data_IF_307027053570
#
_entry.id   IF_307027053570
#
_cell.length_a   1.000
_cell.length_b   1.000
_cell.length_c   1.000
_cell.angle_alpha   90.00
_cell.angle_beta   90.00
_cell.angle_gamma   90.00
#
_symmetry.space_group_name_H-M   'P 1'
#
loop_
_entity.id
_entity.type
_entity.pdbx_description
1 polymer ?
#
# COMPACT_ATOMS: atom_id res chain seq x y z
N UNK A 1 -14.83 12.56 -9.78
CA UNK A 1 -13.42 11.61 -9.41
C UNK A 1 -14.57 10.58 -8.66
N UNK A 2 -14.81 8.93 -9.07
CA UNK A 2 -16.33 8.51 -8.46
C UNK A 2 -16.05 8.15 -7.33
N UNK A 3 -17.38 7.89 -6.76
CA UNK A 3 -17.09 7.91 -4.72
C UNK A 3 -16.02 6.36 -4.94
N UNK A 4 -15.36 5.53 -5.20
CA UNK A 4 -14.31 4.33 -5.06
C UNK A 4 -13.11 5.27 -4.61
N UNK A 5 -12.76 6.23 -5.99
CA UNK A 5 -11.72 6.51 -6.02
C UNK A 5 -11.41 7.72 -4.67
N UNK A 6 -12.63 8.43 -4.46
CA UNK A 6 -12.28 9.44 -3.19
C UNK A 6 -12.19 8.74 -2.24
N UNK A 7 -12.89 7.51 -2.02
CA UNK A 7 -12.76 6.60 -0.71
C UNK A 7 -11.42 6.24 -0.51
N UNK A 8 -10.34 5.88 -2.00
CA UNK A 8 -9.11 5.60 -1.62
C UNK A 8 -8.16 6.46 -1.59
N UNK A 9 -8.19 7.73 -2.32
CA UNK A 9 -7.80 8.84 -1.99
C UNK A 9 -8.09 9.16 -0.07
N UNK A 10 -8.60 9.29 0.28
CA UNK A 10 -9.08 9.87 1.96
C UNK A 10 -8.40 8.49 2.49
N UNK A 11 -8.17 7.01 2.23
CA UNK A 11 -7.32 6.76 3.45
C UNK A 11 -5.70 6.22 2.92
N UNK A 12 -5.29 6.74 1.49
CA UNK A 12 -4.09 6.84 1.37
C UNK A 12 -3.66 8.16 1.61
N UNK A 13 -4.48 9.26 2.11
CA UNK A 13 -3.93 10.10 3.04
C UNK A 13 -3.32 10.57 4.25
N UNK A 14 -4.01 9.20 4.88
CA UNK A 14 -4.25 8.66 6.13
C UNK A 14 -2.80 8.18 6.87
N UNK A 15 -2.11 7.54 5.77
CA UNK A 15 -0.68 7.14 5.70
C UNK A 15 0.23 7.71 6.05
N UNK A 16 0.76 7.35 7.46
CA UNK A 16 1.75 8.65 8.31
C UNK A 16 2.93 8.99 7.57
N UNK A 17 3.85 9.30 7.69
CA UNK A 17 5.49 9.96 7.07
C UNK A 17 6.07 8.39 7.32
N UNK A 18 6.74 8.06 6.81
CA UNK A 18 7.70 6.72 7.25
C UNK A 18 6.76 5.35 7.80
N UNK A 19 5.86 5.50 6.90
CA UNK A 19 4.92 4.40 6.96
C UNK A 19 4.28 3.67 5.69
N UNK A 20 4.23 2.66 5.50
CA UNK A 20 3.33 2.01 3.92
C UNK A 20 2.27 1.59 4.29
N UNK A 21 1.53 1.44 3.19
CA UNK A 21 0.00 0.39 3.27
C UNK A 21 0.28 -0.77 2.19
N UNK A 22 -0.56 -1.77 1.92
CA UNK A 22 -0.94 -2.29 0.49
C UNK A 22 -2.10 -2.02 -0.16
N UNK A 23 -2.36 -2.38 -0.97
CA UNK A 23 -3.37 -2.11 -2.12
C UNK A 23 -4.42 -3.18 -0.96
N UNK A 24 -4.03 -4.02 -0.87
CA UNK A 24 -5.25 -4.73 -0.85
C UNK A 24 -5.74 -4.18 0.94
N UNK A 25 -5.04 -3.61 1.60
CA UNK A 25 -5.47 -2.84 3.19
C UNK A 25 -5.90 -2.05 2.75
N UNK A 26 -5.96 -0.52 2.17
CA UNK A 26 -6.54 0.21 1.91
C UNK A 26 -7.79 -0.28 1.04
N UNK A 27 -8.03 -1.69 0.20
CA UNK A 27 -8.97 -2.00 -0.35
C UNK A 27 -9.97 -2.81 0.78
N UNK A 28 -9.57 -3.01 1.96
CA UNK A 28 -10.10 -3.60 2.83
C UNK A 28 -10.93 -1.94 3.81
N UNK A 29 -9.91 -1.19 4.12
CA UNK A 29 -10.48 0.04 4.81
C UNK A 29 -11.76 1.07 4.25
N UNK A 30 -11.38 0.77 2.73
CA UNK A 30 -12.78 1.35 1.97
C UNK A 30 -14.25 0.49 1.99
N UNK A 31 -14.19 -0.82 2.39
CA UNK A 31 -15.41 -1.81 2.38
C UNK A 31 -14.88 -2.48 1.39
N UNK A 32 -14.19 -2.90 0.46
CA UNK A 32 -14.49 -3.57 -0.93
C UNK A 32 -13.15 -4.53 -1.25
N UNK A 33 -13.04 -5.13 -0.17
CA UNK A 33 -11.74 -6.02 -0.07
C UNK A 33 -11.25 -6.77 -1.22
N UNK A 34 -11.85 -7.39 -2.21
CA UNK A 34 -11.53 -8.17 -3.54
C UNK A 34 -11.12 -6.92 -4.73
N UNK A 35 -10.79 -5.80 -4.44
CA UNK A 35 -10.49 -4.45 -5.01
C UNK A 35 -9.45 -3.76 -5.18
N UNK A 36 -8.14 -4.81 -4.55
CA UNK A 36 -6.66 -4.08 -4.70
C UNK A 36 -6.45 -3.72 -5.58
N UNK A 37 -6.50 -4.66 -7.19
CA UNK A 37 -6.16 -4.18 -8.57
C UNK A 37 -6.72 -2.77 -8.79
N UNK A 38 -8.14 -2.55 -8.33
CA UNK A 38 -9.14 -1.47 -8.48
C UNK A 38 -8.65 -0.06 -7.95
N UNK A 39 -7.68 -0.15 -6.35
CA UNK A 39 -7.22 0.59 -6.08
C UNK A 39 -6.07 1.12 -6.66
N UNK A 40 -5.03 0.02 -7.81
CA UNK A 40 -4.12 0.78 -8.24
C UNK A 40 -4.36 1.62 -9.03
N UNK A 41 -5.71 0.98 -10.08
CA UNK A 41 -5.82 1.87 -10.92
C UNK A 41 -6.52 3.04 -10.69
N UNK A 42 -7.39 3.44 -9.60
CA UNK A 42 -7.24 4.39 -8.46
C UNK A 42 -5.77 5.47 -8.45
N UNK A 43 -5.02 4.99 -7.82
CA UNK A 43 -4.00 5.72 -7.24
C UNK A 43 -2.79 6.02 -9.18
N UNK A 44 -3.45 5.20 -9.91
CA UNK A 44 -2.72 5.74 -11.15
C UNK A 44 -3.17 7.24 -11.95
N UNK A 45 -4.67 7.49 -11.66
CA UNK A 45 -5.24 8.72 -12.12
C UNK A 45 -4.94 9.78 -10.92
N UNK A 46 -4.63 9.59 -10.15
CA UNK A 46 -3.59 10.63 -9.19
C UNK A 46 -2.96 11.75 -9.79
N UNK A 47 -3.55 12.76 -9.76
CA UNK A 47 -3.06 14.12 -10.24
C UNK A 47 -2.28 15.68 -9.58
N UNK A 48 -2.43 14.52 -8.00
CA UNK A 48 -2.33 15.31 -6.80
C UNK A 48 -1.28 15.00 -5.95
N UNK A 49 0.26 14.30 -6.65
CA UNK A 49 1.22 13.22 -5.72
C UNK A 49 1.49 13.94 -4.30
N UNK A 50 1.83 15.47 -4.44
CA UNK A 50 2.00 15.98 -3.15
C UNK A 50 0.97 15.77 -1.53
N UNK A 51 -0.50 15.91 -2.28
CA UNK A 51 -1.62 15.91 -1.35
C UNK A 51 -1.79 14.25 -1.37
N UNK A 52 -2.02 13.65 -2.29
CA UNK A 52 -2.32 12.15 -1.69
C UNK A 52 -0.87 11.11 -2.16
N UNK A 53 0.12 10.57 -1.47
CA UNK A 53 0.60 10.19 -1.05
C UNK A 53 0.87 9.12 -1.84
N UNK A 54 0.72 8.81 -3.06
CA UNK A 54 0.30 7.75 -3.04
C UNK A 54 1.69 6.42 -3.39
N UNK A 55 3.15 7.16 -3.41
CA UNK A 55 4.17 6.17 -3.46
C UNK A 55 4.03 5.77 -2.14
N UNK A 56 3.69 5.60 -0.83
CA UNK A 56 3.49 4.90 0.39
C UNK A 56 2.45 3.80 0.12
N UNK A 57 1.79 3.61 -0.84
CA UNK A 57 1.23 2.19 -1.02
C UNK A 57 2.01 1.22 -2.21
N UNK A 58 2.18 0.40 -1.23
CA UNK A 58 3.32 -1.05 -1.95
C UNK A 58 2.63 -2.08 -2.49
N UNK A 59 3.25 -3.14 -2.91
CA UNK A 59 2.48 -4.98 -3.07
C UNK A 59 2.44 -5.58 -1.66
N UNK A 60 1.77 -6.78 -2.19
CA UNK A 60 1.67 -7.34 -0.19
C UNK A 60 3.00 -8.08 0.30
N UNK A 61 3.75 -7.88 -0.34
CA UNK A 61 5.17 -8.87 -0.06
C UNK A 61 5.89 -7.43 0.52
N UNK A 62 5.43 -6.03 -0.01
CA UNK A 62 6.06 -5.23 0.43
C UNK A 62 7.12 -4.27 -1.26
N UNK A 63 6.83 -5.40 -1.89
CA UNK A 63 7.63 -4.88 -3.14
C UNK A 63 7.00 -3.61 -3.81
N UNK A 64 8.01 -2.92 -4.51
CA UNK A 64 7.64 -1.44 -4.88
C UNK A 64 7.23 -1.67 -6.59
N UNK A 65 6.14 -0.18 -6.66
CA UNK A 65 5.88 -0.36 -7.66
C UNK A 65 6.38 -0.39 -8.75
N UNK A 66 6.36 -1.18 -10.51
CA UNK A 66 7.52 -1.29 -11.32
C UNK A 66 6.80 -0.19 -12.13
N UNK A 67 8.24 0.32 -13.32
CA UNK A 67 8.24 1.18 -14.14
C UNK A 67 7.61 3.06 -14.10
N UNK A 68 7.34 3.92 -14.96
CA UNK A 68 7.39 4.88 -14.83
C UNK A 68 5.94 5.60 -13.47
N UNK A 69 5.51 4.67 -13.27
CA UNK A 69 4.28 5.06 -12.10
C UNK A 69 4.65 6.37 -11.28
N UNK A 70 5.75 6.66 -11.05
CA UNK A 70 6.36 7.82 -10.11
C UNK A 70 7.03 8.78 -10.73
N UNK A 71 7.52 8.70 -12.02
CA UNK A 71 7.65 9.77 -13.08
C UNK A 71 9.74 9.08 -13.22
N UNK A 72 9.91 7.61 -13.05
CA UNK A 72 11.02 7.03 -13.46
C UNK A 72 10.83 5.58 -12.58
N UNK A 73 11.76 5.14 -12.94
CA UNK A 73 12.60 3.86 -11.88
C UNK A 73 13.44 4.23 -10.53
N UNK A 74 13.48 3.79 -9.62
CA UNK A 74 13.57 4.13 -8.15
C UNK A 74 13.05 5.53 -7.90
N UNK A 75 11.94 6.23 -8.10
CA UNK A 75 11.57 7.23 -7.91
C UNK A 75 10.74 7.20 -6.79
N UNK A 76 9.82 5.85 -6.65
CA UNK A 76 9.36 5.35 -5.69
C UNK A 76 10.13 5.09 -4.20
N UNK A 77 11.20 4.27 -4.34
CA UNK A 77 12.20 4.17 -3.98
C UNK A 77 12.68 5.08 -2.54
N UNK A 78 13.00 6.29 -3.55
CA UNK A 78 13.93 7.56 -3.07
C UNK A 78 12.55 8.24 -2.33
N UNK A 79 11.66 8.40 -2.58
CA UNK A 79 10.40 9.16 -1.89
C UNK A 79 10.05 8.52 -0.24
N UNK A 80 9.97 7.26 -0.45
CA UNK A 80 10.17 6.31 0.88
C UNK A 80 11.30 6.50 2.07
N UNK A 81 12.43 6.35 1.11
CA UNK A 81 13.65 6.71 1.93
C UNK A 81 13.76 8.16 2.38
N UNK A 82 13.14 8.93 1.82
CA UNK A 82 13.42 10.34 2.43
C UNK A 82 12.38 10.36 3.41
N UNK A 83 11.29 9.90 3.34
CA UNK A 83 10.16 9.57 4.78
C UNK A 83 10.67 9.17 5.58
N UNK A 84 12.09 7.94 5.92
CA UNK A 84 12.63 7.53 6.64
C UNK A 84 12.15 6.06 6.85
N UNK A 85 11.68 5.37 5.29
CA UNK A 85 11.18 3.97 5.27
C UNK A 85 12.29 3.29 4.95
N UNK A 86 12.66 2.22 5.52
CA UNK A 86 13.21 1.05 5.56
C UNK A 86 13.07 -0.60 4.64
N UNK A 87 14.09 -0.86 4.05
CA UNK A 87 13.86 -2.07 3.29
C UNK A 87 15.06 -3.10 3.51
N UNK A 88 14.66 -4.01 2.95
CA UNK A 88 15.11 -5.72 3.13
C UNK A 88 15.54 -5.85 2.00
N UNK A 89 15.94 -5.13 1.01
CA UNK A 89 16.37 -5.50 -0.51
C UNK A 89 16.41 -4.30 -1.04
N UNK A 90 17.02 -4.47 -2.68
CA UNK A 90 16.57 -3.45 -3.49
C UNK A 90 15.11 -2.73 -3.90
N UNK A 91 13.96 -3.64 -3.72
CA UNK A 91 13.15 -3.36 -4.09
C UNK A 91 11.76 -3.97 -3.31
N UNK A 92 11.98 -4.32 -2.11
CA UNK A 92 11.43 -4.46 -0.77
C UNK A 92 11.27 -3.67 0.17
N UNK A 93 10.19 -3.14 0.68
CA UNK A 93 9.99 -2.36 1.90
C UNK A 93 10.01 -3.68 3.28
N UNK A 94 10.92 -3.05 4.51
CA UNK A 94 10.41 -3.74 5.46
C UNK A 94 8.96 -3.46 5.88
N UNK A 95 8.39 -4.68 5.77
CA UNK A 95 7.06 -4.59 6.40
C UNK A 95 6.43 -4.88 7.86
N UNK A 96 7.85 -5.48 8.62
CA UNK A 96 7.25 -5.47 9.86
C UNK A 96 7.47 -4.26 10.46
N UNK A 97 9.06 -3.40 9.94
CA UNK A 97 9.16 -2.35 10.38
C UNK A 97 8.46 -1.15 10.10
N UNK A 98 8.01 -1.00 8.80
CA UNK A 98 7.23 0.08 8.31
C UNK A 98 5.91 0.04 7.66
N UNK A 99 5.04 -1.34 7.82
CA UNK A 99 3.47 -1.34 7.83
C UNK A 99 2.86 -0.84 8.57
N UNK A 100 1.79 -0.01 8.46
CA UNK A 100 1.19 1.03 8.87
C UNK A 100 -0.22 0.11 9.34
N UNK A 101 -0.33 0.60 10.40
CA UNK A 101 -1.51 0.08 11.46
C UNK A 101 -2.54 0.86 11.25
N UNK A 102 -3.56 0.77 11.20
CA UNK A 102 -4.58 1.98 11.07
C UNK A 102 -5.22 2.11 12.27
N UNK A 103 -5.24 0.80 13.31
CA UNK A 103 -5.82 0.51 14.69
C UNK A 103 -5.41 1.90 15.54
N UNK A 104 -3.92 2.07 15.52
CA UNK A 104 -3.34 3.20 16.07
C UNK A 104 -3.52 4.32 15.45
N UNK A 105 -4.38 4.75 15.01
CA UNK A 105 -5.36 5.77 14.82
C UNK A 105 -6.50 6.21 14.97
N UNK A 106 -7.50 5.39 15.49
CA UNK A 106 -8.56 5.25 15.96
C UNK A 106 -9.31 4.78 14.57
N UNK A 107 -8.62 4.49 13.70
CA UNK A 107 -9.71 3.59 12.38
C UNK A 107 -10.19 2.02 12.87
N UNK A 108 -10.90 1.28 11.96
CA UNK A 108 -11.29 0.08 12.34
C UNK A 108 -9.88 -0.85 11.63
N UNK A 109 -9.22 -0.85 12.68
CA UNK A 109 -8.16 -2.05 13.08
C UNK A 109 -8.53 -3.22 11.80
N UNK A 110 -6.92 -3.57 11.85
CA UNK A 110 -7.03 -4.72 11.14
C UNK A 110 -7.96 -5.63 11.73
N UNK A 111 -9.29 -6.11 10.33
CA UNK A 111 -10.24 -7.51 10.84
C UNK A 111 -10.05 -8.08 11.66
N UNK A 112 -10.58 -8.57 13.05
CA UNK A 112 -9.70 -9.33 14.01
C UNK A 112 -10.22 -10.50 13.52
N UNK A 113 -11.03 -11.08 12.92
CA UNK A 113 -11.65 -11.94 12.25
C UNK A 113 -11.08 -12.97 11.24
N UNK A 114 -9.86 -12.16 11.04
CA UNK A 114 -8.90 -12.89 9.98
C UNK A 114 -7.28 -13.23 10.46
N UNK A 115 -7.23 -14.74 10.40
CA UNK A 115 -5.66 -14.97 10.44
C UNK A 115 -4.70 -14.68 9.67
N UNK A 116 -3.77 -13.80 9.84
CA UNK A 116 -2.77 -13.07 8.87
C UNK A 116 -1.80 -14.01 8.81
N UNK A 117 -1.43 -14.73 9.69
CA UNK A 117 -0.37 -15.80 9.46
C UNK A 117 -0.60 -16.64 8.15
N UNK A 118 -1.59 -16.93 7.94
CA UNK A 118 -2.47 -17.57 6.53
C UNK A 118 -2.56 -17.19 5.73
N UNK A 119 -2.85 -15.52 5.36
CA UNK A 119 -2.73 -15.07 4.53
C UNK A 119 -1.46 -14.65 3.93
N UNK A 120 -0.36 -14.74 4.44
CA UNK A 120 1.13 -14.46 3.92
C UNK A 120 1.78 -15.56 3.27
N UNK A 121 1.00 -16.62 4.03
CA UNK A 121 1.13 -18.31 3.30
C UNK A 121 1.10 -18.36 2.08
N UNK A 122 -0.25 -18.19 2.46
CA UNK A 122 -1.45 -18.59 0.60
C UNK A 122 -0.89 -17.19 -0.57
N UNK A 123 -0.17 -17.05 -0.20
CA UNK A 123 0.74 -16.64 -1.44
C UNK A 123 1.98 -16.74 -2.03
N UNK A 124 2.60 -17.77 -1.07
CA UNK A 124 3.65 -18.41 -1.81
C UNK A 124 3.42 -19.08 -2.44
N UNK A 125 2.14 -20.46 -2.20
CA UNK A 125 2.11 -20.89 -3.35
C UNK A 125 1.66 -21.24 -5.27
N UNK A 126 2.63 -19.88 -5.65
CA UNK A 126 2.71 -20.04 -6.99
C UNK A 126 3.48 -21.27 -8.08
N UNK A 127 3.33 -22.26 -7.31
CA UNK A 127 4.35 -23.60 -8.24
C UNK A 127 3.91 -23.36 -9.63
N UNK A 128 5.62 -23.28 -10.42
CA UNK A 128 5.73 -23.53 -11.78
C UNK A 128 5.29 -24.30 -12.16
N UNK A 129 4.13 -25.16 -13.23
CA UNK A 129 4.00 -25.93 -13.79
C UNK A 129 3.66 -25.37 -15.68
#
# INVERSE_FOLDING_TARGET
>A
MGEFNDAVFEQVKRIPRGKVSTYGQIARLIGRPRSARYVGWALRTNDQPVVIPCHRVVFKDGKLAEGYIFGGDGVQRKLLQDEGVVFVDDDHVDMDACLWNPAEDGLPGRPADIDWTREMDEGSKGERA
#
